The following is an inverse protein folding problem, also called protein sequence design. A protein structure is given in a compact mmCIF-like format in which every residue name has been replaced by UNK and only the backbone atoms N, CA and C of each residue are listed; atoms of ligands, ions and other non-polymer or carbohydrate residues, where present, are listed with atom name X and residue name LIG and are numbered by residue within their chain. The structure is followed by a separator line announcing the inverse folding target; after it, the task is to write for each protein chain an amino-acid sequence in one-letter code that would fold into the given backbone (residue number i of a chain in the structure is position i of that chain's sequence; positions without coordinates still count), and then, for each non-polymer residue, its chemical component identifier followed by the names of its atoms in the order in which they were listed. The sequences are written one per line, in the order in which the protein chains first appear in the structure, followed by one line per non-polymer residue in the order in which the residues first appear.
data_IF_297244631037
#
_entry.id   IF_297244631037
#
_cell.length_a   1.000
_cell.length_b   1.000
_cell.length_c   1.000
_cell.angle_alpha   90.00
_cell.angle_beta   90.00
_cell.angle_gamma   90.00
#
_symmetry.space_group_name_H-M   'P 1'
#
loop_
_entity.id
_entity.type
_entity.pdbx_description
1 polymer ?
#
# COMPACT_ATOMS: atom_id res chain seq x y z
N UNK A 1 33.18 -12.51 -7.08
CA UNK A 1 33.29 -11.99 -5.53
C UNK A 1 32.46 -11.13 -5.78
N UNK A 2 31.15 -12.11 -4.50
CA UNK A 2 30.20 -10.45 -4.19
C UNK A 2 30.57 -9.70 -3.53
N UNK A 3 30.56 -8.20 -3.85
CA UNK A 3 30.66 -7.19 -2.87
C UNK A 3 29.42 -5.83 -2.51
N UNK A 4 28.66 -6.65 -1.78
CA UNK A 4 27.68 -5.24 -1.62
C UNK A 4 27.66 -4.01 0.07
N UNK A 5 27.79 -2.90 -1.04
CA UNK A 5 28.16 -1.66 -0.28
C UNK A 5 27.10 -0.64 -0.09
N UNK A 6 26.73 0.25 0.70
CA UNK A 6 25.87 1.32 0.43
C UNK A 6 26.16 2.13 -0.60
N UNK A 7 25.60 2.72 -1.38
CA UNK A 7 25.69 3.60 -2.56
C UNK A 7 26.50 5.07 -2.57
N UNK A 8 27.48 5.16 -3.02
CA UNK A 8 28.09 6.27 -2.87
C UNK A 8 28.71 7.48 -4.07
N UNK A 9 29.37 8.35 -4.62
CA UNK A 9 29.08 9.04 -5.16
C UNK A 9 30.25 8.47 -6.63
N UNK A 10 30.77 8.06 -5.81
CA UNK A 10 31.47 6.59 -6.85
C UNK A 10 30.87 6.09 -7.89
N UNK A 11 29.91 5.56 -7.02
CA UNK A 11 29.16 4.57 -7.95
C UNK A 11 27.98 5.30 -9.40
N UNK A 12 27.57 6.26 -9.14
CA UNK A 12 26.43 7.00 -9.50
C UNK A 12 26.59 6.73 -11.25
N UNK A 13 27.99 7.11 -11.72
CA UNK A 13 27.99 7.11 -13.15
C UNK A 13 27.65 4.91 -13.69
N UNK A 14 28.09 3.98 -12.92
CA UNK A 14 27.64 2.79 -13.24
C UNK A 14 26.34 2.60 -12.50
N UNK A 15 25.86 3.19 -11.84
CA UNK A 15 24.53 3.25 -11.38
C UNK A 15 23.53 3.31 -12.06
N UNK A 16 23.56 4.28 -12.37
CA UNK A 16 22.26 5.00 -13.42
C UNK A 16 22.25 4.28 -14.73
N UNK A 17 22.50 3.51 -15.27
CA UNK A 17 22.25 2.27 -15.85
C UNK A 17 21.98 1.21 -15.46
N UNK A 18 21.67 0.90 -14.15
CA UNK A 18 21.30 -0.09 -13.48
C UNK A 18 19.94 0.47 -13.38
N UNK A 19 19.45 1.40 -13.12
CA UNK A 19 18.49 2.49 -12.57
C UNK A 19 17.19 2.95 -13.14
N UNK A 20 18.49 3.08 -14.84
CA UNK A 20 17.28 2.57 -16.03
C UNK A 20 16.74 1.51 -16.65
N UNK A 21 17.55 0.13 -16.43
CA UNK A 21 16.95 -0.84 -16.23
C UNK A 21 15.95 -1.57 -15.52
N UNK A 22 15.87 -0.97 -14.55
CA UNK A 22 15.21 -1.21 -13.52
C UNK A 22 13.59 -0.21 -13.93
N UNK A 23 13.49 1.33 -14.46
CA UNK A 23 12.72 2.22 -14.80
C UNK A 23 11.98 1.47 -16.13
N UNK A 24 12.59 0.55 -16.94
CA UNK A 24 12.51 -0.19 -18.23
C UNK A 24 11.34 -1.29 -17.54
N UNK A 25 11.55 -1.80 -16.43
CA UNK A 25 11.24 -3.33 -15.99
C UNK A 25 10.05 -2.83 -15.31
N UNK A 26 9.84 -1.78 -14.50
CA UNK A 26 9.23 -1.41 -13.30
C UNK A 26 7.49 -1.75 -13.71
N UNK A 27 6.66 -1.25 -14.81
CA UNK A 27 5.78 -1.78 -15.25
C UNK A 27 5.41 -3.18 -15.32
N UNK A 28 6.05 -3.78 -16.11
CA UNK A 28 6.24 -4.65 -17.11
C UNK A 28 6.52 -5.88 -16.41
N UNK A 29 7.36 -5.81 -15.24
CA UNK A 29 8.07 -7.29 -14.61
C UNK A 29 7.90 -6.82 -13.10
N UNK A 30 7.66 -5.81 -12.27
CA UNK A 30 7.16 -5.55 -10.88
C UNK A 30 5.95 -4.89 -10.59
N UNK A 31 4.80 -4.44 -11.86
CA UNK A 31 3.60 -4.29 -11.70
C UNK A 31 3.75 -2.85 -11.23
N UNK A 32 4.68 -1.86 -11.18
CA UNK A 32 4.39 -0.60 -10.66
C UNK A 32 3.64 0.23 -11.39
N UNK A 33 2.60 0.78 -10.64
CA UNK A 33 1.15 1.55 -10.73
C UNK A 33 1.61 3.00 -11.66
N UNK A 34 2.77 3.35 -10.94
CA UNK A 34 3.37 5.06 -11.53
C UNK A 34 4.76 4.56 -12.00
N UNK A 35 4.99 5.81 -12.77
CA UNK A 35 6.66 5.45 -13.36
C UNK A 35 7.66 5.96 -12.25
N UNK A 36 8.57 5.00 -11.75
CA UNK A 36 9.31 5.43 -11.04
C UNK A 36 9.99 6.61 -11.11
N UNK A 37 10.69 7.58 -10.33
CA UNK A 37 11.41 8.69 -10.03
C UNK A 37 12.48 8.88 -11.17
N UNK A 38 12.66 9.88 -11.65
CA UNK A 38 13.97 10.45 -12.79
C UNK A 38 14.98 10.16 -11.72
N UNK A 39 16.08 9.63 -12.46
CA UNK A 39 17.92 9.56 -12.11
C UNK A 39 17.88 10.43 -10.86
N UNK A 40 17.52 11.51 -11.05
CA UNK A 40 18.12 12.65 -10.15
C UNK A 40 17.38 13.06 -9.13
N UNK A 41 16.19 12.82 -9.00
CA UNK A 41 15.27 12.82 -8.03
C UNK A 41 15.72 11.62 -6.78
N UNK A 42 16.11 10.75 -7.61
CA UNK A 42 16.42 9.24 -6.88
C UNK A 42 17.44 9.57 -6.34
N UNK A 43 18.49 10.09 -7.02
CA UNK A 43 20.49 10.77 -5.93
C UNK A 43 19.89 11.75 -5.02
N UNK A 44 19.07 12.74 -5.31
CA UNK A 44 18.92 13.79 -4.16
C UNK A 44 17.79 13.32 -3.08
N UNK A 45 16.91 12.06 -3.19
CA UNK A 45 16.33 11.50 -2.33
C UNK A 45 17.43 10.78 -1.06
N UNK A 46 18.73 10.03 -1.98
CA UNK A 46 19.36 9.22 -1.12
C UNK A 46 20.49 10.29 -0.48
N UNK A 47 20.89 11.37 -1.13
CA UNK A 47 21.65 12.39 -0.52
C UNK A 47 21.03 12.78 0.54
N UNK A 48 19.52 13.21 0.70
CA UNK A 48 18.97 13.82 1.88
C UNK A 48 18.95 12.70 2.88
N UNK A 49 18.68 11.54 2.76
CA UNK A 49 19.25 10.18 3.72
C UNK A 49 16.76 9.69 3.96
N UNK A 50 16.29 10.10 2.45
CA UNK A 50 14.55 9.94 2.38
C UNK A 50 14.84 8.03 2.37
N UNK A 51 15.48 7.88 1.04
CA UNK A 51 16.03 6.29 1.52
C UNK A 51 17.50 6.53 1.37
N UNK A 52 17.19 5.15 1.55
CA UNK A 52 19.09 4.51 1.86
C UNK A 52 18.84 3.18 0.30
N UNK A 53 20.33 3.05 -0.21
CA UNK A 53 20.56 2.31 -1.16
C UNK A 53 21.59 1.34 -0.69
N UNK A 54 21.54 -0.02 -1.05
CA UNK A 54 22.62 -0.83 -1.20
C UNK A 54 23.10 -1.17 -2.73
N UNK A 55 23.99 -1.17 -2.72
CA UNK A 55 24.59 -2.11 -4.60
C UNK A 55 25.05 -2.99 -4.14
N UNK A 56 25.18 -3.76 -5.32
CA UNK A 56 25.96 -5.21 -5.44
C UNK A 56 26.98 -5.61 -6.03
N UNK A 57 27.94 -5.57 -6.03
CA UNK A 57 28.86 -5.94 -6.91
C UNK A 57 29.40 -6.84 -7.32
N UNK A 58 29.23 -7.80 -9.02
CA UNK A 58 29.99 -9.10 -9.09
C UNK A 58 31.38 -8.68 -10.09
N UNK A 59 32.18 -9.66 -9.47
CA UNK A 59 33.53 -9.26 -9.58
C UNK A 59 34.14 -7.74 -10.40
N UNK A 60 33.51 -6.26 -10.10
CA UNK A 60 33.85 -5.27 -9.96
C UNK A 60 32.88 -4.41 -11.31
N UNK A 61 31.42 -5.68 -11.53
CA UNK A 61 30.64 -5.19 -12.30
C UNK A 61 29.16 -4.77 -11.42
N UNK A 62 28.89 -4.11 -11.47
CA UNK A 62 27.52 -3.48 -10.47
C UNK A 62 25.98 -4.60 -11.30
N UNK A 63 25.66 -5.03 -10.49
CA UNK A 63 24.29 -6.34 -11.28
C UNK A 63 23.29 -6.22 -10.20
N UNK A 64 23.10 -5.05 -9.33
CA UNK A 64 21.94 -5.17 -8.65
C UNK A 64 22.22 -4.07 -7.76
N UNK A 65 20.58 -3.32 -7.15
CA UNK A 65 20.33 -2.63 -6.21
C UNK A 65 19.52 -3.14 -4.62
N UNK A 66 19.47 -2.65 -3.89
CA UNK A 66 18.24 -2.87 -2.92
C UNK A 66 18.21 -1.23 -2.07
N UNK A 67 16.65 -0.73 -2.37
CA UNK A 67 16.32 0.36 -1.76
C UNK A 67 15.56 0.10 -0.41
N UNK A 68 16.06 0.99 0.47
CA UNK A 68 15.35 0.98 1.92
C UNK A 68 15.17 2.35 2.74
N UNK A 69 13.84 2.56 3.68
CA UNK A 69 13.78 3.73 4.05
C UNK A 69 13.63 3.22 5.88
N UNK A 70 13.82 4.60 6.62
CA UNK A 70 14.00 4.21 8.10
C UNK A 70 12.98 5.54 8.25
N UNK A 71 11.99 6.32 7.51
CA UNK A 71 11.29 7.39 7.98
C UNK A 71 9.88 6.77 8.87
N UNK A 72 9.69 5.74 8.95
CA UNK A 72 8.64 5.59 10.30
C UNK A 72 9.78 5.40 11.25
N UNK A 73 9.16 5.71 12.15
CA UNK A 73 9.86 5.83 13.74
C UNK A 73 10.33 4.52 14.60
N UNK A 74 9.47 3.31 14.00
CA UNK A 74 9.17 2.45 14.64
C UNK A 74 9.45 0.76 13.61
N UNK A 75 9.51 1.24 12.17
CA UNK A 75 10.36 0.61 11.44
C UNK A 75 10.90 0.73 9.79
N UNK A 76 11.81 -0.34 9.58
CA UNK A 76 12.14 -0.42 8.61
C UNK A 76 11.50 -0.87 7.39
N UNK A 77 11.50 0.04 6.14
CA UNK A 77 11.06 -0.62 4.55
C UNK A 77 12.09 -0.44 3.91
N UNK A 78 11.54 -1.64 3.87
CA UNK A 78 12.27 -2.48 2.67
C UNK A 78 11.25 -1.92 0.93
N UNK A 79 11.68 -1.35 0.25
CA UNK A 79 10.90 -0.75 -0.49
C UNK A 79 10.98 -1.49 -2.10
N UNK A 80 12.58 -2.11 -2.48
CA UNK A 80 12.40 -2.48 -3.74
C UNK A 80 14.02 -3.56 -3.53
N UNK A 81 14.33 -4.36 -4.35
CA UNK A 81 15.03 -5.03 -4.72
C UNK A 81 15.28 -5.11 -6.33
N UNK A 82 16.41 -4.57 -7.11
CA UNK A 82 16.20 -5.15 -8.51
C UNK A 82 18.03 -5.62 -9.24
N UNK A 83 17.92 -6.54 -9.53
CA UNK A 83 18.90 -7.04 -10.18
C UNK A 83 18.92 -7.46 -11.89
N UNK A 84 19.74 -7.40 -12.30
CA UNK A 84 19.91 -7.00 -14.22
C UNK A 84 19.86 -8.49 -14.64
N UNK A 85 20.50 -9.84 -13.57
CA UNK A 85 20.62 -10.73 -14.36
C UNK A 85 19.53 -11.45 -14.07
N UNK A 86 18.78 -11.75 -14.68
CA UNK A 86 17.48 -12.75 -14.34
C UNK A 86 18.06 -14.37 -13.77
N UNK A 87 18.77 -14.68 -14.19
CA UNK A 87 19.12 -15.91 -13.97
C UNK A 87 20.46 -15.92 -12.82
N UNK A 88 20.98 -15.19 -11.89
CA UNK A 88 21.41 -14.81 -11.22
C UNK A 88 20.39 -14.45 -9.97
N UNK A 89 19.29 -13.90 -10.34
CA UNK A 89 18.36 -12.91 -9.33
C UNK A 89 17.97 -13.77 -7.88
N UNK A 90 18.12 -14.86 -7.64
CA UNK A 90 17.89 -15.34 -5.86
C UNK A 90 19.08 -14.82 -5.36
N UNK A 91 20.27 -15.65 -5.83
CA UNK A 91 21.93 -15.32 -5.99
C UNK A 91 22.06 -13.30 -5.01
N UNK A 92 22.00 -13.02 -6.46
CA UNK A 92 22.07 -11.26 -6.17
C UNK A 92 21.34 -10.70 -4.97
N UNK A 93 19.64 -10.90 -5.38
CA UNK A 93 19.01 -10.49 -4.05
C UNK A 93 19.29 -11.28 -2.85
N UNK A 94 19.79 -12.72 -2.77
CA UNK A 94 20.66 -13.04 -1.44
C UNK A 94 21.47 -12.19 -0.82
N UNK A 95 22.81 -11.45 -2.08
CA UNK A 95 23.28 -11.33 -1.18
C UNK A 95 23.21 -9.47 -0.78
N UNK A 96 22.10 -9.26 -1.58
CA UNK A 96 22.03 -7.50 -1.25
C UNK A 96 20.92 -8.06 0.28
N UNK A 97 20.21 -8.66 0.81
CA UNK A 97 19.31 -9.11 1.63
C UNK A 97 20.00 -9.12 2.83
N UNK A 98 21.31 -10.10 2.53
CA UNK A 98 22.78 -10.23 3.65
C UNK A 98 22.79 -8.88 4.13
N UNK A 99 23.30 -7.91 3.09
CA UNK A 99 23.86 -6.55 3.46
C UNK A 99 22.70 -5.81 3.56
N UNK A 100 21.23 -5.85 3.83
CA UNK A 100 20.68 -5.08 4.23
C UNK A 100 20.31 -5.50 5.63
N UNK A 101 20.10 -6.49 5.93
CA UNK A 101 20.26 -7.24 7.38
C UNK A 101 21.56 -6.50 7.87
N UNK A 102 22.46 -6.67 7.79
CA UNK A 102 24.15 -6.60 8.79
C UNK A 102 23.77 -5.10 8.90
N UNK A 103 23.11 -4.07 7.78
CA UNK A 103 23.06 -2.52 8.51
C UNK A 103 22.11 -2.15 9.39
N UNK A 104 21.31 -2.57 9.28
CA UNK A 104 19.89 -2.69 9.57
C UNK A 104 19.73 -3.18 11.13
N UNK A 105 21.02 -4.50 11.58
CA UNK A 105 20.86 -4.77 13.08
C UNK A 105 21.30 -3.51 13.94
N UNK A 106 22.30 -2.64 13.44
CA UNK A 106 22.44 -1.92 14.03
C UNK A 106 21.53 -0.40 14.85
N UNK A 107 20.31 -0.37 13.84
CA UNK A 107 19.43 0.47 13.90
C UNK A 107 18.94 0.15 14.89
N UNK A 108 18.43 0.93 15.85
CA UNK A 108 17.89 0.62 16.95
C UNK A 108 16.30 0.08 16.45
N UNK A 109 15.86 0.57 15.22
CA UNK A 109 14.59 0.34 15.03
C UNK A 109 14.18 -1.42 15.22
N UNK A 110 12.82 -1.06 16.01
CA UNK A 110 12.48 -2.49 16.32
C UNK A 110 11.62 -3.24 15.29
N UNK A 111 11.21 -2.78 14.21
CA UNK A 111 10.53 -3.96 13.09
C UNK A 111 11.61 -3.38 11.92
N UNK A 112 11.85 -5.00 11.19
CA UNK A 112 12.04 -4.68 9.56
C UNK A 112 10.64 -5.09 8.55
N UNK A 113 9.86 -3.82 8.07
CA UNK A 113 8.33 -4.16 7.53
C UNK A 113 8.75 -4.03 6.00
N UNK A 114 8.08 -5.03 5.21
CA UNK A 114 7.47 -4.58 4.16
C UNK A 114 8.10 -4.53 3.27
N UNK A 115 7.99 -5.97 2.81
CA UNK A 115 8.75 -5.90 1.31
C UNK A 115 7.86 -6.59 0.33
N UNK A 116 6.73 -5.43 -0.44
CA UNK A 116 5.86 -6.37 -1.30
C UNK A 116 6.78 -6.86 -2.47
N UNK A 117 6.51 -8.54 -2.43
CA UNK A 117 6.95 -9.05 -3.98
C UNK A 117 6.21 -8.83 -5.27
N UNK A 118 6.52 -7.44 -5.70
CA UNK A 118 5.38 -7.12 -6.97
C UNK A 118 5.74 -8.34 -7.74
N UNK A 119 5.76 -8.65 -9.12
CA UNK A 119 5.98 -9.64 -10.58
C UNK A 119 6.58 -10.76 -10.33
N UNK A 120 7.19 -10.38 -10.94
CA UNK A 120 8.94 -12.07 -11.08
C UNK A 120 9.34 -12.20 -9.87
N UNK A 121 9.10 -12.00 -8.83
CA UNK A 121 9.99 -11.86 -7.53
C UNK A 121 9.87 -13.04 -6.87
N UNK A 122 8.81 -14.04 -7.09
CA UNK A 122 8.39 -14.79 -6.03
C UNK A 122 9.17 -16.07 -6.18
N UNK A 123 10.42 -15.97 -6.72
CA UNK A 123 11.82 -17.14 -6.91
C UNK A 123 12.22 -16.72 -5.54
N UNK A 124 12.22 -15.14 -5.22
CA UNK A 124 13.20 -14.94 -3.82
C UNK A 124 12.09 -15.42 -2.57
N UNK A 125 10.91 -16.25 -2.48
CA UNK A 125 10.47 -16.46 -1.62
C UNK A 125 10.96 -17.51 -0.43
N UNK A 126 11.73 -18.37 -1.02
CA UNK A 126 12.37 -19.73 -0.40
C UNK A 126 13.11 -19.01 0.29
N UNK A 127 14.69 -18.37 -0.29
CA UNK A 127 15.01 -16.94 0.38
C UNK A 127 15.15 -16.48 1.66
N UNK A 128 14.03 -15.22 1.67
CA UNK A 128 13.43 -14.69 2.27
C UNK A 128 12.81 -15.42 3.64
N UNK A 129 12.30 -16.48 3.30
CA UNK A 129 11.68 -17.40 4.89
C UNK A 129 12.96 -17.76 5.45
N UNK A 130 14.23 -18.25 4.76
CA UNK A 130 15.29 -18.64 5.31
C UNK A 130 16.34 -17.40 6.46
N UNK A 131 15.73 -16.38 5.65
CA UNK A 131 16.20 -15.24 6.89
C UNK A 131 15.37 -14.93 7.45
N UNK A 132 13.72 -14.96 7.69
CA UNK A 132 13.21 -14.85 8.55
C UNK A 132 11.94 -14.14 8.42
N UNK A 133 11.48 -14.04 7.17
CA UNK A 133 10.49 -13.44 7.07
C UNK A 133 9.19 -14.11 6.67
N UNK A 134 8.01 -13.47 7.41
CA UNK A 134 6.73 -14.03 7.21
C UNK A 134 6.27 -13.62 6.14
N UNK A 135 4.95 -13.92 5.18
CA UNK A 135 4.20 -13.48 4.74
C UNK A 135 2.68 -13.16 4.82
N UNK A 136 2.24 -12.40 3.92
CA UNK A 136 0.60 -11.88 4.02
C UNK A 136 0.69 -11.78 2.56
N UNK A 137 -0.56 -12.01 1.74
CA UNK A 137 -1.28 -12.57 0.66
C UNK A 137 -1.90 -11.60 0.30
N UNK A 138 -1.66 -10.19 -0.54
CA UNK A 138 -2.12 -8.97 -1.09
C UNK A 138 -3.28 -9.43 -1.98
N UNK A 139 -4.21 -9.24 -2.99
CA UNK A 139 -5.04 -9.54 -3.37
C UNK A 139 -5.13 -7.84 -3.87
N UNK A 140 -4.95 -7.15 -5.05
CA UNK A 140 -5.22 -6.11 -5.76
C UNK A 140 -6.94 -6.45 -6.28
N UNK A 141 -7.51 -5.05 -6.12
CA UNK A 141 -9.25 -5.26 -6.75
C UNK A 141 -8.92 -3.82 -7.35
N UNK A 142 -9.80 -4.14 -8.33
CA UNK A 142 -9.73 -2.81 -9.57
C UNK A 142 -11.73 -2.89 -9.93
N UNK A 143 -12.34 -1.60 -9.66
CA UNK A 143 -13.38 -1.27 -10.48
C UNK A 143 -12.96 -0.41 -11.56
N UNK A 144 -13.50 -1.05 -12.64
CA UNK A 144 -13.04 -0.23 -14.13
C UNK A 144 -14.07 0.80 -14.59
N UNK A 145 -14.33 2.36 -14.36
CA UNK A 145 -15.05 3.23 -14.99
C UNK A 145 -15.84 2.81 -16.42
N UNK A 146 -14.82 2.61 -17.77
CA UNK A 146 -15.14 2.37 -18.61
C UNK A 146 -15.42 0.94 -18.72
N UNK A 147 -15.43 -0.35 -17.89
CA UNK A 147 -15.28 -1.80 -18.16
C UNK A 147 -17.07 -1.85 -17.84
N UNK A 148 -18.03 -2.43 -18.88
CA UNK A 148 -19.13 -2.27 -18.93
C UNK A 148 -19.78 -3.16 -17.69
N UNK A 149 -18.76 -4.52 -17.24
CA UNK A 149 -18.83 -5.46 -16.73
C UNK A 149 -18.79 -4.90 -14.82
N UNK A 150 -18.12 -4.33 -14.53
CA UNK A 150 -18.37 -3.39 -13.34
C UNK A 150 -19.37 -2.45 -12.96
N UNK A 151 -19.83 -1.46 -13.60
CA UNK A 151 -21.36 -0.95 -13.75
C UNK A 151 -22.10 -1.85 -13.61
N UNK A 152 -22.05 -2.81 -14.39
CA UNK A 152 -23.68 -3.84 -14.13
C UNK A 152 -23.68 -4.84 -13.73
N UNK A 153 -22.47 -5.17 -13.04
CA UNK A 153 -22.55 -5.73 -10.95
C UNK A 153 -22.55 -4.47 -10.18
N UNK A 154 -22.50 -3.44 -10.42
CA UNK A 154 -22.66 -1.95 -9.13
C UNK A 154 -23.85 -1.72 -9.23
N UNK A 155 -24.52 -1.61 -10.53
CA UNK A 155 -26.48 -1.58 -10.65
C UNK A 155 -26.76 -2.64 -9.94
N UNK A 156 -26.37 -3.88 -10.02
CA UNK A 156 -27.13 -5.13 -9.30
C UNK A 156 -26.49 -5.65 -8.05
N UNK A 157 -25.58 -4.56 -7.41
CA UNK A 157 -25.08 -4.91 -6.02
C UNK A 157 -26.54 -5.33 -5.12
N UNK A 158 -26.26 -6.37 -4.53
CA UNK A 158 -27.25 -6.36 -2.97
C UNK A 158 -26.88 -5.64 -1.89
N UNK A 159 -27.50 -4.59 -1.76
CA UNK A 159 -27.47 -3.87 -0.60
C UNK A 159 -28.31 -3.70 0.58
N UNK A 160 -27.73 -4.20 1.52
CA UNK A 160 -28.99 -3.95 2.38
C UNK A 160 -29.83 -2.68 2.85
N UNK A 161 -31.03 -2.90 3.29
CA UNK A 161 -31.58 -1.51 4.03
C UNK A 161 -31.45 -0.70 5.20
N UNK A 162 -30.52 0.59 5.62
CA UNK A 162 -30.16 0.65 6.33
C UNK A 162 -30.73 0.89 7.59
N UNK A 163 -30.20 0.07 8.50
CA UNK A 163 -31.05 -0.38 10.08
C UNK A 163 -31.11 1.18 10.55
N UNK A 164 -32.06 1.14 11.67
CA UNK A 164 -32.70 2.12 12.05
C UNK A 164 -31.64 2.52 13.42
N UNK A 165 -31.45 3.57 13.81
CA UNK A 165 -30.61 4.38 13.92
C UNK A 165 -28.81 4.79 13.82
N UNK A 166 -28.96 4.15 12.39
CA UNK A 166 -28.05 4.90 11.41
C UNK A 166 -28.07 5.76 10.37
N UNK A 167 -27.13 6.33 9.87
CA UNK A 167 -26.79 7.55 8.94
C UNK A 167 -25.86 7.18 8.17
N UNK A 168 -25.50 7.31 7.11
CA UNK A 168 -24.54 7.34 6.37
C UNK A 168 -24.78 8.76 5.81
N UNK A 169 -22.98 9.66 6.01
CA UNK A 169 -23.29 11.27 5.77
C UNK A 169 -21.90 11.74 5.18
N UNK A 170 -21.96 12.50 4.34
CA UNK A 170 -20.32 13.07 3.87
C UNK A 170 -19.12 13.25 4.89
N UNK A 171 -18.03 13.18 4.73
CA UNK A 171 -16.96 13.59 5.63
C UNK A 171 -17.01 15.01 5.78
N UNK A 172 -16.99 15.36 7.33
CA UNK A 172 -16.63 17.17 7.48
C UNK A 172 -15.65 16.95 9.07
N UNK A 173 -14.82 17.81 8.86
CA UNK A 173 -13.54 17.68 9.87
C UNK A 173 -13.65 17.60 11.05
N UNK A 174 -15.25 17.96 11.43
CA UNK A 174 -15.68 17.84 12.85
C UNK A 174 -15.85 16.37 12.97
N UNK A 175 -15.64 15.44 12.53
CA UNK A 175 -15.30 13.82 12.90
C UNK A 175 -14.53 13.30 12.37
N UNK A 176 -12.95 14.28 12.80
CA UNK A 176 -11.64 13.74 12.42
C UNK A 176 -11.10 13.09 13.79
N UNK A 177 -11.90 13.72 14.96
CA UNK A 177 -11.57 12.83 16.34
C UNK A 177 -11.99 11.13 16.28
N UNK A 178 -13.26 11.46 15.77
CA UNK A 178 -14.01 10.49 16.16
C UNK A 178 -13.11 9.32 15.20
N UNK A 179 -12.85 9.67 14.24
CA UNK A 179 -12.34 8.53 12.86
C UNK A 179 -11.07 7.97 13.16
N UNK A 180 -10.44 8.91 13.96
CA UNK A 180 -9.06 8.56 14.73
C UNK A 180 -9.11 7.31 15.24
N UNK A 181 -10.15 7.79 16.46
CA UNK A 181 -10.61 6.63 17.20
C UNK A 181 -10.84 5.01 16.80
N UNK A 182 -12.29 5.25 15.94
CA UNK A 182 -12.44 4.26 14.86
C UNK A 182 -11.41 3.42 14.02
N UNK A 183 -10.55 4.29 13.40
CA UNK A 183 -9.22 3.92 12.41
C UNK A 183 -8.63 2.61 13.68
N UNK A 184 -7.83 2.99 14.91
CA UNK A 184 -7.17 2.44 15.65
C UNK A 184 -8.07 1.58 16.22
N UNK A 185 -9.34 1.39 16.75
CA UNK A 185 -10.09 0.06 17.31
C UNK A 185 -10.54 -0.97 15.60
N UNK A 186 -10.24 -0.94 14.33
CA UNK A 186 -10.70 -1.42 13.55
C UNK A 186 -9.33 -2.19 12.92
N UNK A 187 -7.90 -1.22 12.80
CA UNK A 187 -7.03 -1.72 12.70
C UNK A 187 -5.91 -2.56 13.60
N UNK A 188 -6.11 -2.28 14.79
CA UNK A 188 -5.07 -2.50 15.66
C UNK A 188 -4.73 -4.08 15.75
N UNK A 189 -5.59 -4.86 15.53
CA UNK A 189 -5.15 -6.35 15.42
C UNK A 189 -5.20 -6.64 13.65
N UNK A 190 -5.03 -5.98 13.25
CA UNK A 190 -5.50 -6.09 11.53
C UNK A 190 -3.82 -6.68 10.82
N UNK A 191 -3.44 -7.44 9.30
CA UNK A 191 -1.78 -7.04 9.00
C UNK A 191 -1.51 -5.94 8.77
N UNK A 192 -2.39 -4.70 8.36
CA UNK A 192 -1.92 -3.69 8.28
C UNK A 192 -1.17 -2.87 9.28
N UNK A 193 -1.87 -3.41 10.76
CA UNK A 193 -0.69 -3.35 11.75
C UNK A 193 0.34 -3.76 11.58
N UNK A 194 0.69 -4.75 10.85
CA UNK A 194 1.83 -5.70 10.92
C UNK A 194 2.80 -4.34 10.33
N UNK A 195 2.23 -3.78 9.21
CA UNK A 195 2.89 -3.19 8.08
C UNK A 195 3.36 -2.22 8.80
N UNK A 196 2.31 -1.55 9.14
CA UNK A 196 2.35 0.20 9.74
C UNK A 196 1.76 -0.06 11.33
N UNK A 197 2.58 0.20 11.91
CA UNK A 197 2.98 0.10 13.58
C UNK A 197 1.99 1.41 13.97
N UNK A 198 1.80 2.17 13.44
CA UNK A 198 0.99 3.57 13.70
C UNK A 198 -0.30 3.37 13.99
N UNK A 199 -0.96 2.39 13.34
CA UNK A 199 -2.44 1.68 13.57
C UNK A 199 -2.33 1.29 15.03
N UNK A 200 -1.53 0.78 15.89
CA UNK A 200 -1.60 0.54 17.27
C UNK A 200 -1.75 1.46 18.11
N UNK A 201 -1.54 2.77 17.63
CA UNK A 201 -1.79 4.05 18.70
C UNK A 201 -2.75 4.94 18.38
N UNK A 202 -3.27 5.81 19.24
CA UNK A 202 -3.96 7.05 18.88
C UNK A 202 -3.10 8.01 17.90
N UNK A 203 -2.03 8.20 18.33
CA UNK A 203 -1.01 9.24 17.72
C UNK A 203 -0.76 8.87 16.28
N UNK A 204 -0.63 7.66 16.00
CA UNK A 204 -0.04 7.11 14.96
C UNK A 204 -1.59 7.11 13.93
N UNK A 205 -2.25 6.68 14.25
CA UNK A 205 -3.62 6.50 13.57
C UNK A 205 -3.99 8.67 12.95
N UNK A 206 -3.78 9.20 14.09
CA UNK A 206 -4.05 11.04 13.58
C UNK A 206 -3.18 10.99 13.28
N UNK A 207 -1.78 10.53 12.88
CA UNK A 207 -0.43 11.06 11.64
C UNK A 207 -1.58 10.47 10.45
N UNK A 208 -1.43 8.83 10.73
CA UNK A 208 -1.80 8.73 9.14
C UNK A 208 -3.19 9.60 8.38
N UNK A 209 -4.46 9.52 9.38
CA UNK A 209 -5.71 10.49 8.95
C UNK A 209 -5.36 11.74 8.74
N UNK A 210 -4.30 12.44 9.22
CA UNK A 210 -4.05 13.97 8.90
C UNK A 210 -3.09 13.91 7.35
N UNK A 211 -2.83 13.05 7.35
CA UNK A 211 -2.08 12.58 5.77
C UNK A 211 -2.60 12.10 4.63
N UNK A 212 -3.92 11.90 5.04
CA UNK A 212 -4.68 11.37 3.99
C UNK A 212 -5.64 12.83 3.80
N UNK A 213 -6.16 13.27 4.67
CA UNK A 213 -6.90 14.22 4.59
C UNK A 213 -5.92 15.84 4.30
N UNK A 214 -4.63 15.46 4.18
CA UNK A 214 -4.30 16.72 4.02
C UNK A 214 -3.28 16.82 2.23
N UNK A 215 -4.03 16.03 1.87
CA UNK A 215 -3.45 16.11 0.17
C UNK A 215 -1.94 15.13 0.76
N UNK A 216 -1.51 14.55 1.47
CA UNK A 216 0.06 14.33 1.84
C UNK A 216 0.11 13.05 0.76
N UNK A 217 -0.61 12.07 1.12
CA UNK A 217 -0.34 10.66 -0.15
C UNK A 217 -0.95 10.76 -1.71
N UNK A 218 -2.43 11.64 -1.34
CA UNK A 218 -2.88 11.74 -2.41
C UNK A 218 -3.78 12.68 -2.44
N UNK A 219 -4.62 13.34 -3.21
CA UNK A 219 -5.77 14.38 -3.00
C UNK A 219 -7.16 13.64 -2.64
N UNK A 220 -7.64 14.49 -1.22
CA UNK A 220 -8.48 13.92 -0.23
C UNK A 220 -9.76 13.99 -1.20
N UNK A 221 -10.76 12.92 -1.39
CA UNK A 221 -12.38 13.37 -1.89
C UNK A 221 -13.20 13.66 -0.81
N UNK A 222 -13.07 14.66 0.10
CA UNK A 222 -14.08 14.58 1.20
C UNK A 222 -15.20 14.28 0.59
N UNK A 223 -16.48 14.67 -0.73
CA UNK A 223 -17.37 14.80 -0.92
C UNK A 223 -17.91 13.21 -1.39
N UNK A 224 -16.61 12.06 -1.33
CA UNK A 224 -16.80 11.03 -1.75
C UNK A 224 -16.25 10.01 -0.63
N UNK A 225 -16.20 10.56 0.54
CA UNK A 225 -15.66 10.48 1.91
C UNK A 225 -16.60 9.91 2.90
N UNK A 226 -17.24 8.91 2.80
CA UNK A 226 -18.14 8.23 3.48
C UNK A 226 -17.91 8.46 5.34
N UNK A 227 -18.87 8.76 6.23
CA UNK A 227 -19.05 8.18 7.76
C UNK A 227 -20.05 7.50 8.11
N UNK A 228 -19.97 7.01 8.64
CA UNK A 228 -21.65 6.30 9.25
C UNK A 228 -21.75 6.47 10.67
N UNK A 229 -22.62 7.27 10.98
CA UNK A 229 -23.07 7.25 12.26
C UNK A 229 -23.70 6.04 12.79
N UNK A 230 -23.94 5.66 13.83
CA UNK A 230 -24.88 5.42 14.58
C UNK A 230 -25.73 6.59 15.86
N UNK A 231 -26.92 6.79 16.45
CA UNK A 231 -27.46 7.67 17.18
C UNK A 231 -26.56 9.00 17.05
N UNK A 232 -26.16 9.36 16.20
CA UNK A 232 -25.60 10.39 15.70
C UNK A 232 -23.68 10.57 16.27
N UNK A 233 -23.57 9.30 16.56
CA UNK A 233 -22.15 9.04 16.38
C UNK A 233 -21.03 8.50 15.50
N UNK A 234 -19.86 8.77 14.77
CA UNK A 234 -19.04 7.87 14.09
C UNK A 234 -18.58 6.44 14.61
N UNK A 235 -19.31 5.43 14.11
CA UNK A 235 -19.01 4.01 14.07
C UNK A 235 -18.58 3.91 12.97
N UNK A 236 -18.33 4.49 11.58
CA UNK A 236 -17.37 3.76 10.47
C UNK A 236 -16.61 4.69 9.70
N UNK A 237 -16.18 4.45 8.43
CA UNK A 237 -16.06 5.49 7.45
C UNK A 237 -15.42 4.87 6.36
N UNK A 238 -15.07 5.36 5.33
CA UNK A 238 -14.58 5.16 4.25
C UNK A 238 -14.06 6.10 3.46
N UNK A 239 -12.23 6.16 3.18
CA UNK A 239 -11.69 7.14 2.92
C UNK A 239 -11.90 6.86 1.54
N UNK A 240 -11.46 8.42 0.63
CA UNK A 240 -11.49 8.47 -0.98
C UNK A 240 -10.54 9.06 -1.18
N UNK A 241 -9.47 8.83 -1.85
CA UNK A 241 -8.37 9.55 -2.25
C UNK A 241 -8.17 9.89 -3.68
N UNK A 242 -7.60 10.19 -4.52
CA UNK A 242 -7.36 10.50 -6.21
C UNK A 242 -5.90 10.65 -6.37
N UNK A 243 -5.13 9.91 -7.17
CA UNK A 243 -4.05 9.57 -7.51
C UNK A 243 -3.93 9.96 -8.92
N UNK A 244 -2.86 10.76 -9.67
CA UNK A 244 -3.08 10.84 -11.10
C UNK A 244 -4.16 11.68 -11.61
N UNK A 245 -5.22 12.15 -11.09
CA UNK A 245 -6.32 12.48 -11.58
C UNK A 245 -7.03 11.41 -12.46
N UNK A 246 -6.72 10.31 -12.24
CA UNK A 246 -7.41 9.47 -12.99
C UNK A 246 -7.45 7.80 -11.93
N UNK A 247 -7.06 8.03 -10.78
CA UNK A 247 -6.90 6.77 -9.82
C UNK A 247 -7.48 6.92 -8.63
N UNK A 248 -8.93 6.32 -8.25
CA UNK A 248 -9.58 6.57 -6.93
C UNK A 248 -8.74 5.39 -6.62
N UNK A 249 -8.25 5.54 -4.94
CA UNK A 249 -7.69 4.66 -3.87
C UNK A 249 -8.83 4.57 -2.54
N UNK A 250 -9.00 3.59 -2.44
CA UNK A 250 -9.73 3.56 -0.85
C UNK A 250 -8.70 3.08 0.21
N UNK A 251 -8.11 4.16 0.32
CA UNK A 251 -7.01 3.55 1.81
C UNK A 251 -7.63 3.17 2.91
N UNK A 252 -8.76 3.36 3.30
CA UNK A 252 -8.95 2.94 4.52
C UNK A 252 -10.57 2.99 5.05
N UNK A 253 -10.99 1.75 5.27
CA UNK A 253 -12.31 1.16 5.16
C UNK A 253 -12.64 0.43 6.58
N UNK A 254 -13.35 1.19 7.64
CA UNK A 254 -13.13 0.52 9.01
C UNK A 254 -14.65 1.26 9.78
N UNK A 255 -15.87 -0.09 10.26
CA UNK A 255 -16.57 -0.14 11.22
C UNK A 255 -16.02 -1.01 12.23
N UNK A 256 -16.35 -0.10 13.81
CA UNK A 256 -16.43 -0.87 14.98
C UNK A 256 -17.01 -2.36 15.04
N UNK A 257 -16.58 -3.33 15.77
CA UNK A 257 -16.79 -4.56 15.77
C UNK A 257 -18.37 -4.21 16.13
N UNK A 258 -18.80 -4.15 17.23
CA UNK A 258 -19.95 -4.21 17.88
C UNK A 258 -21.02 -3.84 16.33
N UNK A 259 -20.86 -2.83 15.50
CA UNK A 259 -21.62 -2.53 14.01
C UNK A 259 -21.35 -3.56 13.20
N UNK A 260 -20.24 -4.68 12.78
CA UNK A 260 -20.37 -5.31 12.17
C UNK A 260 -21.29 -6.15 12.01
N UNK A 261 -20.79 -6.78 11.02
CA UNK A 261 -22.39 -8.10 10.55
C UNK A 261 -23.85 -7.80 10.01
N UNK A 262 -24.12 -6.21 9.57
CA UNK A 262 -25.40 -5.72 9.10
C UNK A 262 -25.22 -4.84 8.21
N UNK A 263 -24.27 -5.68 7.19
CA UNK A 263 -24.25 -5.16 5.58
C UNK A 263 -23.76 -3.57 5.50
N UNK A 264 -23.52 -2.75 6.70
CA UNK A 264 -23.49 -1.42 6.68
C UNK A 264 -22.27 -1.24 5.73
N UNK A 265 -20.92 -1.90 5.70
CA UNK A 265 -19.58 -1.44 4.67
C UNK A 265 -20.05 -1.12 3.46
N UNK A 266 -20.91 -2.65 3.23
CA UNK A 266 -21.76 -2.49 1.83
C UNK A 266 -22.45 -0.70 1.27
N UNK A 267 -23.20 -0.42 2.52
CA UNK A 267 -23.55 0.72 2.36
C UNK A 267 -22.89 1.67 2.19
N UNK A 268 -22.08 1.86 2.70
CA UNK A 268 -21.45 3.10 2.78
C UNK A 268 -20.47 3.17 1.92
N UNK A 269 -20.13 2.37 1.03
CA UNK A 269 -18.67 2.09 0.16
C UNK A 269 -19.73 2.44 -1.19
N UNK A 270 -20.97 1.96 -0.93
CA UNK A 270 -21.95 2.21 -2.47
C UNK A 270 -21.60 3.87 -2.38
N UNK A 271 -22.56 4.32 -1.33
CA UNK A 271 -22.83 5.88 -1.10
C UNK A 271 -21.56 6.62 -1.76
N UNK A 272 -20.39 6.37 -1.41
CA UNK A 272 -18.82 6.62 -1.38
C UNK A 272 -18.98 6.51 -2.88
N UNK A 273 -19.27 5.53 -3.68
CA UNK A 273 -18.51 5.22 -5.31
C UNK A 273 -20.06 5.40 -5.85
N UNK A 274 -20.98 5.43 -5.37
CA UNK A 274 -22.21 6.82 -6.45
C UNK A 274 -22.01 8.25 -6.45
N UNK A 275 -20.72 8.92 -5.34
CA UNK A 275 -20.39 10.34 -5.36
C UNK A 275 -19.54 10.46 -6.44
N UNK A 276 -18.94 9.74 -6.75
CA UNK A 276 -18.13 9.55 -7.66
C UNK A 276 -18.01 8.80 -9.29
N UNK A 277 -19.25 8.07 -9.52
CA UNK A 277 -19.60 7.61 -10.60
C UNK A 277 -20.90 8.58 -10.94
N UNK A 278 -21.47 9.44 -10.10
CA UNK A 278 -22.62 10.45 -11.04
C UNK A 278 -21.56 11.95 -11.09
N UNK A 279 -20.43 12.39 -10.36
CA UNK A 279 -19.62 13.20 -10.46
C UNK A 279 -19.24 13.43 -11.91
N UNK A 280 -19.35 14.67 -12.45
CA UNK A 280 -18.30 14.95 -13.57
C UNK A 280 -17.21 15.59 -13.79
N UNK A 281 -16.78 15.94 -12.58
CA UNK A 281 -15.88 16.96 -12.39
C UNK A 281 -14.87 15.07 -12.67
N UNK A 282 -14.98 13.84 -11.93
CA UNK A 282 -14.48 13.09 -12.06
C UNK A 282 -14.11 12.10 -13.25
N UNK A 283 -14.59 12.49 -14.36
CA UNK A 283 -15.04 12.28 -15.85
C UNK A 283 -13.64 11.70 -16.61
N UNK A 284 -12.47 11.61 -15.84
CA UNK A 284 -10.99 11.38 -15.74
C UNK A 284 -10.74 10.58 -14.90
N UNK A 285 -11.60 9.73 -14.22
CA UNK A 285 -11.24 8.46 -13.39
C UNK A 285 -11.88 7.28 -14.73
N UNK A 286 -10.38 6.40 -14.29
CA UNK A 286 -10.40 5.21 -15.12
C UNK A 286 -10.99 4.40 -14.32
N UNK A 287 -10.85 4.16 -13.13
CA UNK A 287 -10.40 3.13 -12.21
C UNK A 287 -10.48 3.91 -10.33
N UNK A 288 -11.23 2.61 -9.48
CA UNK A 288 -11.15 2.73 -8.27
C UNK A 288 -10.31 1.06 -7.61
N UNK A 289 -9.28 1.58 -6.63
CA UNK A 289 -8.71 0.41 -6.58
C UNK A 289 -8.92 0.57 -5.34
N UNK A 290 -8.39 -0.82 -4.78
CA UNK A 290 -8.30 -1.16 -3.26
C UNK A 290 -7.74 -2.28 -3.01
N UNK A 291 -6.83 -2.92 -2.06
CA UNK A 291 -6.21 -3.84 -1.94
C UNK A 291 -6.37 -4.62 -0.18
N UNK A 292 -7.00 -5.76 -0.29
CA UNK A 292 -7.26 -7.01 1.06
C UNK A 292 -6.28 -7.64 1.53
N UNK A 293 -5.80 -8.49 2.01
CA UNK A 293 -5.53 -9.48 2.20
C UNK A 293 -6.35 -10.70 1.51
N UNK A 294 -5.68 -12.00 1.15
CA UNK A 294 -6.20 -12.70 0.10
C UNK A 294 -7.24 -14.01 1.10
N UNK A 295 -7.02 -14.01 1.93
CA UNK A 295 -7.78 -14.44 3.30
C UNK A 295 -8.95 -13.93 3.62
N UNK A 296 -8.82 -12.75 3.58
CA UNK A 296 -10.07 -11.73 3.86
C UNK A 296 -11.27 -12.05 3.36
N UNK A 297 -12.05 -13.10 3.41
CA UNK A 297 -12.90 -13.71 2.59
C UNK A 297 -14.14 -12.23 2.71
N UNK A 298 -14.32 -11.64 4.10
CA UNK A 298 -15.45 -10.50 4.22
C UNK A 298 -15.51 -9.37 3.16
N UNK A 299 -14.12 -9.13 3.04
CA UNK A 299 -13.72 -7.77 2.23
C UNK A 299 -13.85 -8.27 0.66
N UNK A 300 -13.53 -9.43 0.28
CA UNK A 300 -13.31 -10.03 -0.89
C UNK A 300 -14.67 -10.25 -1.28
N UNK A 301 -15.76 -10.85 -0.46
CA UNK A 301 -17.17 -10.52 -0.97
C UNK A 301 -17.62 -9.30 -1.22
N UNK A 302 -17.50 -8.05 -0.52
CA UNK A 302 -18.04 -7.04 0.35
C UNK A 302 -17.22 -6.28 -1.24
N UNK A 303 -16.58 -5.74 -1.90
CA UNK A 303 -15.71 -5.58 -3.22
C UNK A 303 -16.76 -6.06 -4.50
N UNK A 304 -16.13 -7.46 -4.62
CA UNK A 304 -17.05 -8.29 -5.35
C UNK A 304 -18.24 -7.90 -5.58
N UNK A 305 -19.45 -7.98 -4.67
CA UNK A 305 -20.58 -7.34 -4.71
C UNK A 305 -20.71 -6.11 -5.07
N UNK A 306 -20.03 -5.08 -4.92
CA UNK A 306 -19.71 -3.86 -5.26
C UNK A 306 -19.40 -3.63 -6.94
N UNK A 307 -18.93 -4.70 -7.60
CA UNK A 307 -18.16 -4.76 -9.00
C UNK A 307 -17.02 -4.92 -9.28
N UNK A 308 -15.61 -4.92 -8.22
CA UNK A 308 -14.82 -5.07 -8.11
C UNK A 308 -14.32 -5.77 -8.71
N UNK A 309 -13.39 -6.14 -9.34
CA UNK A 309 -12.69 -7.50 -10.10
C UNK A 309 -11.53 -7.99 -9.50
N UNK A 310 -10.73 -8.96 -9.48
CA UNK A 310 -9.67 -9.03 -8.74
C UNK A 310 -8.63 -9.27 -10.08
N UNK A 311 -7.66 -7.93 -9.87
CA UNK A 311 -6.23 -8.20 -10.53
C UNK A 311 -5.51 -8.88 -11.22
N UNK A 312 -4.77 -8.59 -9.76
CA UNK A 312 -3.34 -9.79 -9.41
C UNK A 312 -3.30 -9.56 -7.84
N UNK A 313 -2.44 -10.60 -7.20
CA UNK A 313 -1.78 -10.80 -5.95
C UNK A 313 -0.31 -11.21 -5.99
N UNK A 314 0.12 -10.40 -4.72
CA UNK A 314 1.76 -10.69 -4.38
C UNK A 314 1.79 -10.82 -2.59
N UNK A 315 3.11 -11.54 -2.56
CA UNK A 315 3.44 -11.81 -1.12
C UNK A 315 3.48 -10.34 -0.49
N UNK A 316 3.64 -10.11 0.08
CA UNK A 316 4.19 -8.95 1.20
C UNK A 316 4.83 -9.42 2.38
N UNK A 317 5.88 -9.68 2.32
CA UNK A 317 7.08 -10.02 3.20
C UNK A 317 6.97 -9.22 4.86
N UNK A 318 6.99 -9.54 5.55
CA UNK A 318 7.35 -8.89 7.02
C UNK A 318 8.15 -9.77 8.13
N UNK A 319 9.29 -9.11 8.57
CA UNK A 319 10.19 -9.88 10.04
C UNK A 319 9.26 -9.10 11.02
N UNK A 320 8.85 -10.40 11.94
CA UNK A 320 8.61 -10.45 12.92
C UNK A 320 9.67 -9.78 14.10
N UNK A 321 9.35 -9.13 15.04
CA UNK A 321 10.00 -8.56 16.19
C UNK A 321 9.98 -9.87 17.30
N UNK A 322 10.96 -10.65 17.60
CA UNK A 322 11.15 -11.18 18.76
C UNK A 322 11.27 -10.44 19.68
#
# INVERSE_FOLDING_TARGET
MYSAKLLTPEDYENFEVIYDDFCAKAKTEYNFELDPIDYDGFLDSVEKKIIECIVLYDNHRLVGFLVYTTAISEAIELNLIHCTDSNKYVEHSTELLKKFLELTQEKKKKKIVCYPMLGNQNALIGTIVKLGFQFVGIEVLRFKMHGTNSKELFARARVAELPAGYKVVKWNSRYFNDAVNVIQKSFDKSSDALFDPRFKSISGCRDILYKVVHDIYAKFLPDATSVLLYEDKPVGFSFMNLTNDSIVNIPLVGILDEHQGKGLSTIMLKHSMDEILENRVMSKVTEINTTTETDNLQALRLYKNLGFIEDYNYPQAYMPIG
#
